data_IF_133077506105
#
_entry.id   IF_133077506105
#
_cell.length_a   1.000
_cell.length_b   1.000
_cell.length_c   1.000
_cell.angle_alpha   90.00
_cell.angle_beta   90.00
_cell.angle_gamma   90.00
#
_symmetry.space_group_name_H-M   'P 1'
#
loop_
_entity.id
_entity.type
_entity.pdbx_description
1 polymer ?
#
# COMPACT_ATOMS: atom_id res chain seq x y z
N UNK A 1 -62.70 23.56 33.98
CA UNK A 1 -63.04 23.49 32.13
C UNK A 1 -61.29 23.70 31.57
N UNK A 2 -60.78 23.11 30.62
CA UNK A 2 -60.06 22.76 29.45
C UNK A 2 -58.44 23.66 29.88
N UNK A 3 -58.04 23.44 28.93
CA UNK A 3 -57.12 22.42 28.46
C UNK A 3 -56.10 22.79 27.87
N UNK A 4 -54.59 21.66 28.28
CA UNK A 4 -53.22 21.97 27.45
C UNK A 4 -52.11 22.72 28.18
N UNK A 5 -50.68 22.36 28.34
CA UNK A 5 -50.06 21.38 27.35
C UNK A 5 -48.84 21.02 28.40
N UNK A 6 -48.84 19.55 27.99
CA UNK A 6 -48.18 18.65 28.09
C UNK A 6 -47.07 19.06 27.00
N UNK A 7 -45.76 19.44 27.73
CA UNK A 7 -44.40 19.33 27.17
C UNK A 7 -44.00 18.17 26.90
N UNK A 8 -43.88 17.78 25.87
CA UNK A 8 -42.98 16.04 25.20
C UNK A 8 -41.45 16.58 25.46
N UNK A 9 -40.81 16.21 26.34
CA UNK A 9 -39.48 16.26 25.67
C UNK A 9 -39.22 15.13 25.20
N UNK A 10 -38.73 15.18 23.77
CA UNK A 10 -38.47 14.39 22.82
C UNK A 10 -37.24 14.07 23.37
N UNK A 11 -36.75 13.16 24.20
CA UNK A 11 -35.36 12.71 24.02
C UNK A 11 -35.07 12.16 22.93
N UNK A 12 -34.22 12.96 22.22
CA UNK A 12 -33.62 12.41 20.49
C UNK A 12 -32.26 11.44 21.33
N UNK A 13 -32.72 10.32 21.13
CA UNK A 13 -31.90 9.00 20.96
C UNK A 13 -31.05 9.16 20.03
N UNK A 14 -29.70 9.72 20.19
CA UNK A 14 -28.70 9.71 18.83
C UNK A 14 -28.93 8.08 18.69
N UNK A 15 -29.16 6.97 18.33
CA UNK A 15 -28.86 5.91 17.66
C UNK A 15 -27.44 5.90 16.52
N UNK A 16 -26.53 5.93 17.52
CA UNK A 16 -25.09 6.09 16.86
C UNK A 16 -25.16 4.23 16.22
N UNK A 17 -25.27 4.37 15.53
CA UNK A 17 -25.29 2.76 14.31
C UNK A 17 -23.66 3.30 14.32
N UNK A 18 -23.16 1.93 15.42
CA UNK A 18 -21.98 1.93 15.32
C UNK A 18 -21.67 1.04 13.84
N UNK A 19 -21.60 1.67 13.07
CA UNK A 19 -20.54 0.82 11.91
C UNK A 19 -19.53 0.70 12.16
N UNK A 20 -18.97 -0.79 12.79
CA UNK A 20 -17.55 -1.18 13.08
C UNK A 20 -17.40 -1.34 11.83
N UNK A 21 -16.65 -0.38 11.66
CA UNK A 21 -15.01 -0.03 11.18
C UNK A 21 -14.16 -1.32 11.21
N UNK A 22 -14.30 -2.50 10.85
CA UNK A 22 -13.27 -3.80 10.51
C UNK A 22 -12.55 -3.47 9.63
N UNK A 23 -11.24 -2.22 10.13
CA UNK A 23 -10.30 -2.29 9.32
C UNK A 23 -10.37 -3.54 8.52
N UNK A 24 -10.15 -3.18 7.31
CA UNK A 24 -10.43 -4.65 6.44
C UNK A 24 -8.70 -4.68 6.70
N UNK A 25 -8.20 -5.94 7.90
CA UNK A 25 -7.00 -6.58 7.85
C UNK A 25 -6.61 -7.20 5.88
N UNK A 26 -5.85 -6.76 5.45
CA UNK A 26 -5.34 -7.10 4.48
C UNK A 26 -5.84 -8.29 4.46
N UNK A 27 -6.94 -8.63 3.44
CA UNK A 27 -7.04 -10.36 3.61
C UNK A 27 -6.62 -10.63 2.26
N UNK A 28 -6.01 -10.71 2.04
CA UNK A 28 -5.21 -11.58 1.06
C UNK A 28 -5.77 -12.91 0.92
N UNK A 29 -7.15 -13.14 0.48
CA UNK A 29 -8.14 -14.82 0.25
C UNK A 29 -8.09 -15.21 -1.04
N UNK A 30 -7.11 -16.83 -1.21
CA UNK A 30 -7.24 -17.00 -2.06
C UNK A 30 -6.60 -17.29 -3.98
N UNK A 31 -6.10 -16.28 -3.43
CA UNK A 31 -5.38 -16.10 -5.22
C UNK A 31 -4.33 -16.83 -5.09
N UNK A 32 -3.45 -16.89 -4.44
CA UNK A 32 -2.23 -17.56 -4.51
C UNK A 32 -2.08 -19.10 -4.53
N UNK A 33 -2.83 -19.54 -4.17
CA UNK A 33 -3.09 -21.05 -3.44
C UNK A 33 -2.71 -21.65 -5.33
N UNK A 34 -1.58 -22.33 -4.89
CA UNK A 34 -1.54 -23.69 -6.03
C UNK A 34 0.63 -23.42 -6.01
N UNK A 35 1.08 -24.51 -5.78
CA UNK A 35 2.41 -24.74 -5.71
C UNK A 35 3.53 -24.60 -6.95
N UNK A 36 2.61 -24.53 -8.07
CA UNK A 36 3.21 -24.20 -8.99
C UNK A 36 3.08 -22.94 -9.82
N UNK A 37 2.87 -21.71 -8.81
CA UNK A 37 2.60 -20.78 -8.62
C UNK A 37 2.99 -19.73 -7.90
N UNK A 38 3.20 -19.73 -6.57
CA UNK A 38 3.24 -19.06 -5.17
C UNK A 38 4.06 -17.90 -5.90
N UNK A 39 5.48 -18.62 -6.18
CA UNK A 39 6.20 -17.08 -6.22
C UNK A 39 6.01 -15.71 -7.39
N UNK A 40 5.44 -16.21 -8.58
CA UNK A 40 4.76 -15.57 -9.43
C UNK A 40 3.69 -14.64 -8.60
N UNK A 41 2.87 -15.13 -7.72
CA UNK A 41 1.93 -14.91 -7.54
C UNK A 41 2.11 -13.58 -6.10
N UNK A 42 3.02 -13.76 -5.47
CA UNK A 42 3.72 -13.06 -4.50
C UNK A 42 4.46 -11.87 -5.03
N UNK A 43 5.16 -11.75 -6.40
CA UNK A 43 5.76 -11.07 -7.28
C UNK A 43 5.00 -9.89 -7.99
N UNK A 44 3.70 -10.64 -8.65
CA UNK A 44 2.85 -9.66 -8.94
C UNK A 44 1.82 -9.07 -8.28
N UNK A 45 1.86 -9.49 -6.86
CA UNK A 45 1.11 -8.65 -6.13
C UNK A 45 2.33 -7.89 -5.13
N UNK A 46 3.65 -7.74 -5.47
CA UNK A 46 4.55 -7.02 -5.15
C UNK A 46 4.52 -5.67 -6.34
N UNK A 47 4.03 -6.06 -7.24
CA UNK A 47 4.14 -5.37 -8.88
C UNK A 47 3.38 -4.03 -8.19
N UNK A 48 1.73 -4.39 -7.47
CA UNK A 48 0.89 -4.24 -7.54
C UNK A 48 1.17 -3.26 -6.59
N UNK A 49 1.34 -3.56 -5.40
CA UNK A 49 1.71 -2.85 -4.20
C UNK A 49 2.61 -1.49 -4.75
N UNK A 50 3.32 -2.01 -5.78
CA UNK A 50 4.19 -0.68 -6.30
C UNK A 50 4.09 0.23 -7.18
N UNK A 51 3.03 -0.10 -7.68
CA UNK A 51 1.99 0.98 -8.67
C UNK A 51 1.22 1.66 -7.91
N UNK A 52 0.44 1.13 -6.49
CA UNK A 52 -0.41 1.63 -5.55
C UNK A 52 0.79 2.89 -4.94
N UNK A 53 2.19 2.53 -4.65
CA UNK A 53 3.03 3.48 -3.90
C UNK A 53 3.14 5.32 -4.90
N UNK A 54 2.97 4.70 -6.28
CA UNK A 54 3.45 5.48 -7.27
C UNK A 54 2.20 6.42 -7.39
N UNK A 55 0.87 5.78 -7.16
CA UNK A 55 -0.54 6.35 -7.19
C UNK A 55 -0.65 7.70 -6.10
N UNK A 56 0.27 6.61 -5.02
CA UNK A 56 0.02 7.42 -3.19
C UNK A 56 0.82 8.98 -3.64
N UNK A 57 1.84 8.61 -4.60
CA UNK A 57 3.03 10.09 -4.63
C UNK A 57 2.36 10.89 -5.01
N UNK A 58 1.10 10.51 -6.43
CA UNK A 58 -0.03 11.54 -7.31
C UNK A 58 -0.84 12.17 -6.31
N UNK A 59 -1.54 11.67 -5.42
CA UNK A 59 -2.43 12.08 -5.04
C UNK A 59 -2.01 12.99 -3.97
N UNK A 60 -1.07 12.55 -3.16
CA UNK A 60 -0.07 13.64 -2.43
C UNK A 60 0.59 14.85 -2.96
N UNK A 61 0.70 14.80 -4.06
CA UNK A 61 1.23 15.60 -5.46
C UNK A 61 2.68 15.89 -4.90
N UNK A 62 3.35 14.70 -4.91
CA UNK A 62 4.78 14.66 -4.43
C UNK A 62 5.62 14.30 -5.72
N UNK A 63 6.43 15.64 -5.80
CA UNK A 63 7.81 15.30 -6.68
C UNK A 63 8.81 14.90 -6.05
N UNK A 64 9.46 13.74 -5.50
CA UNK A 64 10.22 13.08 -4.91
C UNK A 64 11.61 12.96 -6.22
N UNK A 65 12.70 13.08 -6.72
CA UNK A 65 13.52 12.19 -7.85
C UNK A 65 13.61 11.13 -6.81
N UNK A 66 14.40 11.30 -5.72
CA UNK A 66 14.85 9.84 -4.85
C UNK A 66 14.30 8.89 -5.04
N UNK A 67 12.72 9.08 -4.49
CA UNK A 67 11.98 8.12 -4.65
C UNK A 67 11.42 7.72 -5.94
N UNK A 68 11.21 7.99 -7.19
CA UNK A 68 11.38 7.77 -8.58
C UNK A 68 12.42 6.97 -8.95
N UNK A 69 13.49 7.39 -8.97
CA UNK A 69 14.40 6.40 -8.99
C UNK A 69 14.69 5.12 -8.77
N UNK A 70 14.33 4.85 -6.86
CA UNK A 70 14.35 4.19 -6.46
C UNK A 70 13.18 2.94 -7.05
N UNK A 71 12.33 3.56 -6.90
CA UNK A 71 10.85 2.60 -7.50
C UNK A 71 11.31 2.77 -8.71
N UNK A 72 11.50 2.97 -9.62
CA UNK A 72 11.81 2.94 -10.88
C UNK A 72 12.75 1.55 -11.17
N UNK A 73 14.25 1.43 -10.07
CA UNK A 73 14.65 0.73 -9.79
C UNK A 73 14.31 -0.84 -9.67
N UNK A 74 13.10 -0.53 -8.20
CA UNK A 74 12.52 -1.75 -7.92
C UNK A 74 11.45 -2.28 -8.53
N UNK A 75 10.84 -1.25 -9.37
CA UNK A 75 9.69 -2.04 -10.46
C UNK A 75 10.22 -3.07 -11.27
N UNK A 76 11.56 -2.36 -12.14
CA UNK A 76 12.39 -3.07 -13.37
C UNK A 76 12.62 -4.25 -12.31
N UNK A 77 13.70 -4.63 -11.72
CA UNK A 77 13.69 -5.81 -10.81
C UNK A 77 12.58 -6.79 -10.63
N UNK A 78 11.80 -6.57 -9.81
CA UNK A 78 10.55 -6.93 -9.93
C UNK A 78 9.95 -7.62 -10.72
N UNK A 79 9.36 -6.67 -11.89
CA UNK A 79 8.82 -7.39 -13.37
C UNK A 79 9.95 -8.37 -14.05
N UNK A 80 11.38 -7.84 -14.26
CA UNK A 80 12.25 -8.83 -14.78
C UNK A 80 12.40 -9.63 -13.73
N UNK A 81 12.06 -10.32 -12.87
CA UNK A 81 11.90 -11.30 -11.84
C UNK A 81 10.37 -12.16 -12.48
N UNK A 82 9.20 -11.34 -12.13
CA UNK A 82 8.60 -12.02 -12.12
C UNK A 82 8.40 -12.60 -13.87
N UNK A 83 8.55 -11.82 -14.91
CA UNK A 83 8.89 -12.46 -16.41
C UNK A 83 9.99 -14.04 -16.44
N UNK A 84 11.02 -13.87 -15.39
CA UNK A 84 11.62 -14.96 -15.71
C UNK A 84 11.12 -16.19 -14.65
N UNK A 85 10.45 -16.05 -13.98
CA UNK A 85 9.48 -17.10 -12.76
C UNK A 85 8.29 -17.76 -13.73
N UNK A 86 7.61 -16.82 -14.69
CA UNK A 86 6.42 -17.07 -15.37
C UNK A 86 6.97 -18.31 -16.47
N UNK A 87 8.47 -17.98 -17.03
CA UNK A 87 8.44 -19.06 -17.96
C UNK A 87 7.42 -18.89 -19.37
N UNK A 88 7.61 -19.30 -20.24
CA UNK A 88 6.43 -19.25 -21.45
C UNK A 88 5.65 -19.58 -21.39
N UNK A 89 4.33 -19.28 -20.05
CA UNK A 89 3.28 -19.19 -19.76
C UNK A 89 2.06 -18.77 -20.64
N UNK A 90 2.25 -17.57 -20.56
CA UNK A 90 1.44 -16.14 -21.29
C UNK A 90 2.19 -15.51 -21.93
N UNK A 91 2.45 -15.20 -23.37
CA UNK A 91 2.92 -14.27 -23.90
C UNK A 91 2.62 -13.24 -23.96
N UNK A 92 1.47 -12.62 -22.88
CA UNK A 92 1.14 -11.63 -23.10
C UNK A 92 1.24 -10.80 -22.23
N UNK A 93 1.36 -11.84 -20.89
CA UNK A 93 2.10 -11.68 -19.62
C UNK A 93 4.20 -11.18 -19.70
N UNK A 94 4.11 -11.63 -20.01
CA UNK A 94 5.61 -11.75 -20.84
C UNK A 94 5.80 -10.16 -21.35
N UNK A 95 4.97 -9.77 -22.51
CA UNK A 95 5.27 -8.68 -23.23
C UNK A 95 4.91 -7.45 -22.57
N UNK A 96 3.57 -7.57 -21.47
CA UNK A 96 3.79 -6.84 -20.70
C UNK A 96 3.92 -5.99 -19.79
N UNK A 97 4.81 -7.46 -19.09
CA UNK A 97 6.20 -7.26 -17.88
C UNK A 97 7.57 -6.56 -18.33
N UNK A 98 7.26 -7.06 -19.81
CA UNK A 98 8.67 -6.62 -20.22
C UNK A 98 8.94 -4.85 -20.70
N UNK A 99 7.45 -4.94 -21.22
CA UNK A 99 7.20 -3.67 -21.04
C UNK A 99 6.90 -2.12 -19.81
N UNK A 100 6.57 -2.91 -18.76
CA UNK A 100 6.65 -2.52 -17.21
C UNK A 100 8.36 -2.52 -17.29
N UNK A 101 9.28 -3.41 -17.20
CA UNK A 101 10.34 -3.18 -16.89
C UNK A 101 11.11 -1.88 -17.41
N UNK A 102 10.95 -2.03 -18.85
CA UNK A 102 11.43 -0.80 -19.50
C UNK A 102 10.99 0.75 -19.45
N UNK A 103 9.70 0.91 -18.97
CA UNK A 103 9.29 2.31 -18.63
C UNK A 103 9.68 2.34 -17.30
N UNK A 104 10.04 1.69 -16.44
CA UNK A 104 10.37 1.72 -14.84
C UNK A 104 11.67 2.52 -14.97
N UNK A 105 12.74 1.39 -16.26
CA UNK A 105 14.12 1.78 -16.32
C UNK A 105 14.16 3.54 -16.51
N UNK A 106 12.87 3.76 -17.55
CA UNK A 106 12.96 5.22 -18.67
C UNK A 106 12.43 5.99 -17.42
N UNK A 107 11.58 5.93 -16.46
CA UNK A 107 11.21 6.69 -15.26
C UNK A 107 12.41 7.10 -14.36
N UNK A 108 13.37 5.69 -13.88
CA UNK A 108 14.00 6.21 -12.99
C UNK A 108 15.38 6.87 -13.55
N UNK A 109 15.58 6.68 -14.83
CA UNK A 109 16.78 7.67 -15.37
C UNK A 109 15.75 9.09 -15.82
N UNK A 110 15.00 9.26 -15.95
CA UNK A 110 14.47 10.57 -16.33
C UNK A 110 14.03 11.07 -14.56
N UNK A 111 14.06 10.43 -13.41
CA UNK A 111 14.11 10.76 -12.19
C UNK A 111 15.66 11.47 -11.57
N UNK A 112 16.79 10.61 -12.20
CA UNK A 112 17.61 11.13 -12.04
C UNK A 112 18.41 12.45 -12.71
N UNK A 113 17.60 12.51 -13.87
CA UNK A 113 17.97 14.14 -14.72
C UNK A 113 17.07 15.06 -14.32
N UNK A 114 16.58 14.93 -13.22
CA UNK A 114 15.06 15.90 -12.91
C UNK A 114 13.83 16.09 -13.72
N UNK A 115 13.91 14.91 -14.74
CA UNK A 115 13.27 15.04 -15.84
C UNK A 115 11.34 15.03 -15.10
N UNK A 116 10.90 16.02 -15.61
CA UNK A 116 8.90 16.07 -14.75
C UNK A 116 8.53 15.12 -15.72
N UNK A 117 8.71 14.41 -16.82
CA UNK A 117 8.28 13.59 -17.74
C UNK A 117 8.27 12.26 -17.11
N UNK A 118 9.51 11.54 -15.54
CA UNK A 118 8.98 10.49 -14.52
C UNK A 118 7.59 10.70 -14.41
N UNK A 119 6.88 11.69 -13.67
CA UNK A 119 5.48 11.57 -13.18
C UNK A 119 4.48 10.94 -14.60
N UNK A 120 4.82 11.44 -15.63
CA UNK A 120 3.94 10.72 -16.50
C UNK A 120 4.45 9.54 -16.83
N UNK A 121 5.53 9.36 -16.94
CA UNK A 121 5.74 7.62 -17.05
C UNK A 121 4.89 6.86 -15.93
N UNK A 122 5.47 7.32 -15.01
CA UNK A 122 4.83 6.37 -13.51
C UNK A 122 3.05 6.47 -13.74
N UNK A 123 2.70 7.31 -14.35
CA UNK A 123 1.03 6.98 -14.99
C UNK A 123 0.60 6.28 -16.20
N UNK A 124 1.94 6.15 -16.86
CA UNK A 124 1.38 4.83 -17.99
C UNK A 124 2.12 3.81 -17.28
N UNK A 125 2.90 3.30 -16.53
CA UNK A 125 3.04 2.37 -15.82
C UNK A 125 1.41 1.81 -15.16
N UNK A 126 0.99 2.26 -14.35
CA UNK A 126 -0.53 2.04 -14.01
C UNK A 126 -1.53 1.68 -15.31
N UNK A 127 -1.79 2.80 -16.00
CA UNK A 127 -2.23 2.53 -17.29
C UNK A 127 -2.20 0.67 -17.87
N UNK A 128 -0.79 0.44 -18.22
CA UNK A 128 -0.57 -0.63 -19.25
C UNK A 128 -0.71 -1.67 -18.18
N UNK A 129 -0.80 -1.69 -17.05
CA UNK A 129 -1.14 -2.73 -16.16
C UNK A 129 -2.46 -3.20 -15.94
N UNK A 130 -3.49 -2.10 -15.36
CA UNK A 130 -5.02 -1.73 -15.37
C UNK A 130 -5.42 -2.28 -17.34
N UNK A 131 -4.97 -1.71 -18.16
CA UNK A 131 -5.36 -1.98 -19.85
C UNK A 131 -5.09 -3.84 -20.36
N UNK A 132 -3.82 -4.26 -19.52
CA UNK A 132 -3.51 -5.50 -19.54
C UNK A 132 -4.57 -6.65 -18.89
N UNK A 133 -4.80 -6.02 -17.68
CA UNK A 133 -5.88 -7.03 -16.99
C UNK A 133 -7.02 -6.75 -17.11
N UNK A 134 -7.84 -5.71 -17.66
CA UNK A 134 -9.02 -5.35 -18.07
C UNK A 134 -9.77 -6.31 -19.63
N UNK A 135 -8.19 -5.95 -20.39
CA UNK A 135 -8.43 -7.14 -22.06
C UNK A 135 -8.32 -8.50 -21.65
N UNK A 136 -8.10 -9.23 -21.01
CA UNK A 136 -7.42 -10.39 -20.74
C UNK A 136 -8.48 -11.23 -19.20
N UNK A 137 -9.32 -10.69 -18.87
CA UNK A 137 -10.47 -11.10 -17.62
C UNK A 137 -11.11 -12.56 -17.85
N UNK A 138 -10.71 -12.91 -18.99
CA UNK A 138 -10.33 -14.76 -19.53
C UNK A 138 -9.18 -15.04 -19.74
N UNK A 139 -8.17 -14.96 -19.91
CA UNK A 139 -7.06 -15.80 -19.65
C UNK A 139 -5.74 -16.42 -18.78
N UNK A 140 -6.03 -15.34 -17.64
CA UNK A 140 -5.32 -15.47 -16.55
C UNK A 140 -6.26 -16.03 -15.38
N UNK A 141 -7.20 -17.14 -15.17
CA UNK A 141 -7.05 -17.82 -14.30
C UNK A 141 -8.77 -17.17 -13.43
N UNK A 142 -9.04 -16.37 -13.76
CA UNK A 142 -10.41 -15.73 -13.05
C UNK A 142 -9.82 -15.15 -11.56
N UNK A 143 -8.86 -14.10 -11.49
CA UNK A 143 -7.76 -13.54 -10.72
C UNK A 143 -8.30 -12.26 -11.03
N UNK A 144 -9.84 -11.51 -10.76
CA UNK A 144 -9.95 -10.64 -10.79
C UNK A 144 -8.62 -9.57 -10.14
N UNK A 145 -8.21 -8.72 -10.88
CA UNK A 145 -7.33 -7.65 -10.39
C UNK A 145 -7.35 -7.56 -8.95
N UNK A 146 -8.76 -6.87 -8.83
CA UNK A 146 -8.67 -6.30 -7.75
C UNK A 146 -9.10 -7.61 -6.44
N UNK A 147 -9.09 -8.84 -6.68
CA UNK A 147 -9.06 -9.53 -5.79
C UNK A 147 -7.56 -9.73 -5.16
N UNK A 148 -6.27 -9.42 -5.65
CA UNK A 148 -5.12 -9.62 -5.44
C UNK A 148 -4.58 -8.72 -4.17
N UNK A 149 -5.59 -7.37 -3.98
CA UNK A 149 -5.54 -6.40 -2.88
C UNK A 149 -6.69 -5.93 -3.37
N UNK A 150 -8.07 -5.86 -2.44
CA UNK A 150 -9.60 -4.99 -2.22
C UNK A 150 -9.55 -3.49 -2.41
N UNK A 151 -8.09 -3.40 -2.69
CA UNK A 151 -8.33 -1.44 -2.85
C UNK A 151 -8.68 -0.90 -4.50
N UNK A 152 -9.93 -0.48 -4.39
CA UNK A 152 -10.00 0.19 -5.73
C UNK A 152 -9.84 1.74 -5.34
N UNK A 153 -8.68 2.19 -6.43
CA UNK A 153 -8.00 3.60 -5.80
C UNK A 153 -9.44 4.62 -6.16
N UNK A 154 -9.80 4.75 -7.43
CA UNK A 154 -11.39 5.73 -7.76
C UNK A 154 -12.27 5.44 -6.63
N UNK A 155 -12.37 4.21 -5.71
CA UNK A 155 -13.55 4.04 -4.97
C UNK A 155 -12.54 4.58 -3.32
N UNK A 156 -11.32 4.60 -3.10
CA UNK A 156 -10.70 5.33 -2.51
C UNK A 156 -10.89 7.10 -2.50
N UNK A 157 -10.63 7.35 -3.25
CA UNK A 157 -10.50 8.72 -3.77
C UNK A 157 -12.05 9.22 -3.53
N UNK A 158 -12.74 8.62 -4.13
CA UNK A 158 -14.27 8.92 -4.09
C UNK A 158 -14.62 9.12 -2.25
N UNK A 159 -13.97 8.36 -2.08
CA UNK A 159 -14.24 8.19 -0.16
C UNK A 159 -13.63 9.17 0.22
N UNK A 160 -12.50 9.32 0.23
CA UNK A 160 -11.63 10.25 0.99
C UNK A 160 -12.44 11.72 0.83
N UNK A 161 -12.94 12.04 -0.75
CA UNK A 161 -13.50 13.51 -1.05
C UNK A 161 -15.23 13.41 -0.39
N UNK A 162 -15.34 12.50 0.31
CA UNK A 162 -16.80 12.58 1.00
C UNK A 162 -16.66 13.61 2.11
N UNK A 163 -18.00 14.16 2.21
CA UNK A 163 -18.43 15.28 2.99
C UNK A 163 -18.18 14.68 4.60
N UNK A 164 -17.80 13.53 5.15
CA UNK A 164 -17.52 13.98 6.36
C UNK A 164 -15.98 13.29 6.61
N UNK A 165 -15.14 13.33 5.66
CA UNK A 165 -13.65 13.17 5.78
C UNK A 165 -12.80 14.14 5.23
N UNK A 166 -11.38 14.09 5.80
CA UNK A 166 -10.90 15.56 5.45
C UNK A 166 -9.70 14.78 4.20
N UNK A 167 -9.78 15.08 3.32
CA UNK A 167 -9.31 14.49 2.34
C UNK A 167 -8.07 14.25 2.36
N UNK A 168 -7.59 15.43 3.16
CA UNK A 168 -5.97 15.58 3.61
C UNK A 168 -5.54 14.74 4.36
N UNK A 169 -6.00 14.35 5.26
CA UNK A 169 -5.79 13.43 6.07
C UNK A 169 -6.19 11.64 5.67
N UNK A 170 -6.90 12.29 4.85
CA UNK A 170 -7.46 10.00 4.03
C UNK A 170 -6.36 9.99 3.55
N UNK A 171 -5.97 11.24 2.43
CA UNK A 171 -4.90 10.69 0.95
C UNK A 171 -3.32 10.53 1.44
N UNK A 172 -3.43 10.95 2.94
CA UNK A 172 -1.94 11.37 3.86
C UNK A 172 -2.36 9.32 4.47
N UNK A 173 -2.85 9.14 5.20
CA UNK A 173 -3.13 7.44 5.57
C UNK A 173 -3.18 6.74 4.10
N UNK A 174 -3.81 6.82 3.37
CA UNK A 174 -3.72 6.42 2.31
C UNK A 174 -1.51 6.10 1.72
N UNK A 175 -1.12 7.18 1.37
CA UNK A 175 0.32 6.92 1.33
C UNK A 175 0.91 6.14 2.03
N UNK A 176 0.42 6.37 3.39
CA UNK A 176 1.31 5.50 4.72
C UNK A 176 0.95 3.88 4.65
N UNK A 177 -0.63 3.78 3.91
CA UNK A 177 -0.85 2.14 4.03
C UNK A 177 0.06 1.73 2.68
N UNK A 178 -0.14 2.23 1.40
CA UNK A 178 0.74 1.64 0.36
C UNK A 178 2.05 1.46 0.92
N UNK A 179 2.90 2.75 1.49
CA UNK A 179 4.20 2.67 1.26
C UNK A 179 4.15 1.07 2.20
N UNK A 180 3.21 1.15 3.57
CA UNK A 180 3.28 -0.37 4.23
C UNK A 180 3.12 -1.52 2.96
N UNK A 181 2.26 -1.07 2.50
CA UNK A 181 2.38 -2.42 1.52
C UNK A 181 3.06 -3.03 0.69
N UNK A 182 3.89 -2.05 -0.16
CA UNK A 182 4.87 -1.91 -0.30
C UNK A 182 6.39 -3.13 0.62
N UNK A 183 6.43 -2.46 1.42
CA UNK A 183 7.69 -3.21 2.12
C UNK A 183 6.97 -4.30 3.11
N UNK A 184 5.84 -5.19 2.80
CA UNK A 184 5.39 -6.27 3.36
C UNK A 184 5.99 -7.30 1.82
N UNK A 185 4.79 -6.25 1.16
CA UNK A 185 4.92 -7.77 -0.23
C UNK A 185 6.47 -7.85 -0.94
N UNK A 186 7.30 -6.54 -0.46
CA UNK A 186 8.72 -6.38 -0.69
C UNK A 186 9.69 -8.08 -0.18
N UNK A 187 8.90 -7.98 1.47
CA UNK A 187 9.62 -9.19 2.15
C UNK A 187 9.20 -10.56 1.81
N UNK A 188 7.40 -10.48 1.61
CA UNK A 188 7.38 -12.04 1.06
C UNK A 188 7.52 -12.33 -0.35
N UNK A 189 7.63 -11.72 -1.29
CA UNK A 189 8.21 -11.84 -2.60
C UNK A 189 9.44 -12.05 -2.37
N UNK A 190 10.49 -12.01 -1.36
CA UNK A 190 11.89 -12.25 -1.68
C UNK A 190 12.28 -11.02 -2.71
N UNK A 191 12.23 -9.95 -2.72
CA UNK A 191 12.64 -8.53 -2.84
C UNK A 191 13.55 -8.13 -2.15
N UNK A 192 13.96 -7.83 -2.35
CA UNK A 192 15.56 -6.35 -1.76
C UNK A 192 16.00 -5.33 -1.86
N UNK A 193 15.41 -4.54 -2.03
CA UNK A 193 15.74 -3.26 -2.47
C UNK A 193 16.28 -2.17 -1.44
N UNK A 194 17.31 -1.97 -1.01
CA UNK A 194 17.55 -0.83 0.42
C UNK A 194 17.24 0.45 -0.44
N UNK A 195 17.58 0.83 -1.31
CA UNK A 195 16.75 2.40 -1.86
C UNK A 195 15.41 2.43 -1.15
N UNK A 196 14.62 1.57 -2.11
CA UNK A 196 13.50 1.82 -2.13
C UNK A 196 12.82 1.46 -0.71
N UNK A 197 13.76 0.61 0.57
CA UNK A 197 13.26 0.76 1.60
C UNK A 197 13.32 1.57 2.11
N UNK A 198 14.40 2.39 2.26
CA UNK A 198 14.64 3.61 2.80
C UNK A 198 13.86 4.63 2.32
N UNK A 199 13.24 4.87 1.02
CA UNK A 199 12.14 5.32 0.64
C UNK A 199 10.90 5.42 0.70
N UNK A 200 10.45 4.42 1.30
CA UNK A 200 9.20 4.07 1.61
C UNK A 200 9.19 4.26 3.12
N UNK A 201 10.28 3.94 4.07
CA UNK A 201 10.16 3.96 5.39
C UNK A 201 9.96 6.07 5.67
N UNK A 202 11.18 6.63 5.03
CA UNK A 202 11.16 7.54 4.96
C UNK A 202 9.82 8.79 4.71
N UNK A 203 8.79 7.97 3.50
CA UNK A 203 7.56 8.55 3.60
C UNK A 203 6.26 8.52 4.17
N UNK A 204 6.82 7.19 5.09
CA UNK A 204 6.27 7.18 6.50
C UNK A 204 6.35 7.66 7.74
N UNK A 205 7.61 7.70 8.05
CA UNK A 205 8.03 9.08 8.56
C UNK A 205 7.55 11.08 8.16
N UNK A 206 7.48 10.96 6.97
CA UNK A 206 7.10 12.12 6.03
C UNK A 206 5.45 12.56 6.91
N UNK A 207 4.97 11.47 6.53
CA UNK A 207 3.24 11.46 6.85
C UNK A 207 3.19 11.69 8.42
N UNK A 208 3.85 10.54 8.96
CA UNK A 208 3.16 10.85 10.33
C UNK A 208 3.84 11.75 11.28
N UNK A 209 4.48 12.92 10.54
CA UNK A 209 5.34 14.36 10.86
C UNK A 209 4.47 15.31 10.72
N UNK A 210 3.93 15.05 9.58
CA UNK A 210 3.37 15.73 8.86
C UNK A 210 2.11 16.17 9.32
N UNK A 211 1.60 15.19 9.52
CA UNK A 211 0.16 14.50 10.06
C UNK A 211 -0.22 16.12 11.70
N UNK A 212 0.97 15.68 12.12
CA UNK A 212 1.15 16.17 13.77
C UNK A 212 1.11 17.51 13.59
N UNK A 213 1.74 17.99 12.90
CA UNK A 213 2.51 19.28 12.57
C UNK A 213 1.05 20.32 12.00
N UNK A 214 0.29 19.68 11.21
CA UNK A 214 -1.20 19.99 11.20
C UNK A 214 -2.08 20.07 11.88
N UNK A 215 -1.82 19.35 13.51
CA UNK A 215 -3.25 18.89 14.09
C UNK A 215 -4.03 18.02 13.55
N UNK A 216 -3.84 17.22 12.67
CA UNK A 216 -4.54 16.03 12.44
C UNK A 216 -4.31 15.02 14.07
N UNK A 217 -5.37 14.45 14.54
CA UNK A 217 -5.90 13.66 15.54
C UNK A 217 -6.20 12.18 14.59
N UNK A 218 -4.83 11.50 14.23
CA UNK A 218 -5.93 10.12 13.89
C UNK A 218 -5.66 9.31 14.51
N UNK A 219 -3.76 9.12 15.30
CA UNK A 219 -3.44 8.27 16.25
C UNK A 219 -3.07 8.66 17.44
N UNK A 220 -3.36 7.94 18.63
CA UNK A 220 -2.78 8.72 20.00
C UNK A 220 -1.15 8.61 19.71
N UNK A 221 -0.99 9.75 20.16
CA UNK A 221 0.64 10.22 20.35
C UNK A 221 1.75 9.13 20.66
N UNK A 222 1.23 8.46 21.71
CA UNK A 222 2.34 7.52 21.74
C UNK A 222 2.43 6.11 20.62
N UNK A 223 1.46 6.10 20.17
CA UNK A 223 1.46 4.94 18.95
C UNK A 223 1.93 5.45 17.50
N UNK A 224 1.67 6.82 17.54
CA UNK A 224 2.55 7.55 16.24
C UNK A 224 3.93 7.17 16.49
N UNK A 225 4.33 7.87 17.60
CA UNK A 225 5.77 7.83 18.20
C UNK A 225 6.22 6.57 17.87
N UNK A 226 5.43 5.56 18.43
CA UNK A 226 6.38 4.19 18.01
C UNK A 226 6.32 3.74 16.64
N UNK A 227 5.57 3.93 15.80
CA UNK A 227 5.12 4.19 14.73
C UNK A 227 6.84 4.67 13.42
N UNK A 228 6.37 5.96 13.83
CA UNK A 228 7.89 6.97 13.27
C UNK A 228 9.14 6.53 14.15
N UNK A 229 9.42 5.62 14.75
CA UNK A 229 10.74 5.61 15.49
C UNK A 229 10.94 4.07 14.90
N UNK A 230 10.15 3.06 14.60
CA UNK A 230 10.30 2.09 13.72
C UNK A 230 10.59 2.37 12.36
N UNK A 231 9.92 3.36 11.75
CA UNK A 231 10.03 4.02 10.35
C UNK A 231 11.44 4.07 10.12
N UNK A 232 11.97 5.26 11.22
CA UNK A 232 13.70 5.84 11.40
C UNK A 232 14.78 4.70 11.26
N UNK A 233 14.26 3.64 12.38
CA UNK A 233 15.14 2.95 12.07
C UNK A 233 15.41 2.15 11.33
N UNK A 234 14.29 1.53 10.39
CA UNK A 234 14.13 0.84 9.06
C UNK A 234 14.57 1.93 8.17
N UNK A 235 14.51 3.29 7.85
CA UNK A 235 15.55 3.88 7.15
C UNK A 235 16.99 4.01 7.48
N UNK A 236 17.15 3.98 8.80
CA UNK A 236 18.45 3.92 8.77
C UNK A 236 19.36 2.51 8.48
N UNK A 237 18.13 1.58 9.01
CA UNK A 237 18.97 0.21 8.75
C UNK A 237 19.36 -0.04 7.31
N UNK A 238 18.11 0.67 6.54
CA UNK A 238 18.25 0.12 4.83
C UNK A 238 19.69 1.31 4.00
N UNK A 239 19.70 2.58 5.22
CA UNK A 239 20.84 3.85 4.67
C UNK A 239 22.71 2.89 5.29
N UNK A 240 22.14 2.18 5.59
CA UNK A 240 23.24 0.94 6.75
C UNK A 240 23.68 -0.04 5.81
N UNK A 241 22.52 -0.01 4.87
CA UNK A 241 22.17 -1.63 4.33
C UNK A 241 22.51 -3.20 4.51
N UNK A 242 21.98 -2.61 6.03
CA UNK A 242 21.69 -3.77 7.51
C UNK A 242 20.99 -4.88 6.51
N UNK A 243 21.30 -6.34 6.00
CA UNK A 243 20.32 -7.10 5.65
C UNK A 243 19.01 -7.38 6.66
N UNK A 244 19.38 -7.27 7.67
CA UNK A 244 17.83 -7.75 8.45
C UNK A 244 16.76 -6.62 8.78
N UNK A 245 17.44 -5.44 7.62
CA UNK A 245 16.02 -4.53 7.06
C UNK A 245 14.95 -5.20 7.16
N UNK A 246 14.65 -5.49 6.20
CA UNK A 246 14.03 -6.30 5.25
C UNK A 246 12.97 -6.98 6.13
N UNK A 247 13.51 -7.81 6.92
CA UNK A 247 12.68 -8.39 8.44
C UNK A 247 11.90 -7.18 9.16
N UNK A 248 12.48 -6.78 8.92
CA UNK A 248 12.14 -5.71 10.47
C UNK A 248 11.19 -4.53 9.82
N UNK A 249 11.72 -4.44 8.46
CA UNK A 249 10.78 -3.43 7.31
C UNK A 249 9.03 -3.94 7.39
N UNK A 250 8.75 -5.64 7.94
CA UNK A 250 7.69 -6.02 7.50
C UNK A 250 6.65 -6.35 8.46
N UNK A 251 7.63 -5.87 9.78
CA UNK A 251 6.97 -5.32 11.22
C UNK A 251 6.35 -4.17 11.59
N UNK A 252 6.68 -3.59 10.51
CA UNK A 252 6.15 -1.91 11.15
C UNK A 252 4.75 -2.02 10.94
N UNK A 253 4.19 -2.70 9.98
CA UNK A 253 2.93 -3.02 10.10
C UNK A 253 2.36 -3.61 11.72
N UNK A 254 2.84 -3.53 12.33
CA UNK A 254 2.56 -4.14 13.81
C UNK A 254 2.08 -2.62 14.75
N UNK A 255 2.86 -1.84 14.49
CA UNK A 255 2.54 -0.47 14.99
C UNK A 255 0.65 -0.03 14.57
N UNK A 256 0.55 0.16 13.06
CA UNK A 256 -0.60 0.31 12.62
C UNK A 256 -1.85 -0.80 13.44
N UNK A 257 -1.41 -2.25 13.04
CA UNK A 257 -2.31 -2.65 13.96
C UNK A 257 -2.49 -2.56 15.58
N UNK A 258 -1.57 -2.49 16.05
CA UNK A 258 -1.84 -1.80 17.17
C UNK A 258 -2.87 -0.45 17.65
N UNK A 259 -2.90 0.18 17.01
CA UNK A 259 -3.49 1.35 16.48
C UNK A 259 -4.82 1.19 16.31
N UNK A 260 -4.94 0.15 15.24
CA UNK A 260 -6.53 -0.04 14.47
C UNK A 260 -7.29 -0.80 15.99
N UNK A 261 -6.81 -1.54 16.32
CA UNK A 261 -7.05 -2.47 16.91
C UNK A 261 -7.56 -2.30 18.79
N UNK A 262 -6.44 -0.95 19.24
CA UNK A 262 -7.03 -0.21 19.91
C UNK A 262 -8.32 0.83 19.84
N UNK A 263 -8.54 1.50 18.32
CA UNK A 263 -9.56 2.05 18.20
C UNK A 263 -10.84 1.51 18.05
N UNK A 264 -10.74 0.46 17.75
CA UNK A 264 -11.56 -0.83 17.57
C UNK A 264 -12.24 -1.17 19.31
N UNK A 265 -11.55 -1.13 20.10
CA UNK A 265 -12.00 -1.64 21.86
C UNK A 265 -11.63 -3.28 21.51
N UNK A 266 -10.95 -3.67 20.85
CA UNK A 266 -10.54 -5.31 20.75
C UNK A 266 -9.52 -5.30 20.54
N UNK A 267 -8.89 -6.79 21.62
CA UNK A 267 -7.40 -6.95 21.67
C UNK A 267 -6.71 -6.87 19.93
N UNK A 268 -5.73 -6.82 20.01
CA UNK A 268 -5.07 -6.98 18.68
C UNK A 268 -4.59 -8.50 18.51
N UNK A 269 -5.58 -8.67 17.90
CA UNK A 269 -5.05 -10.05 17.38
C UNK A 269 -3.77 -10.17 16.75
N UNK A 270 -2.64 -10.73 17.26
CA UNK A 270 -1.96 -10.50 16.65
C UNK A 270 -1.74 -11.00 15.40
N UNK A 271 -0.87 -10.32 14.34
CA UNK A 271 -0.72 -10.82 13.02
C UNK A 271 -0.41 -11.98 13.32
N UNK A 272 -1.30 -13.59 12.72
CA UNK A 272 -0.89 -14.89 12.28
C UNK A 272 0.06 -14.82 11.56
N UNK A 273 1.50 -14.51 11.87
CA UNK A 273 2.54 -14.34 10.94
C UNK A 273 2.81 -15.72 10.14
N UNK A 274 1.92 -16.98 11.02
CA UNK A 274 1.94 -17.45 10.72
C UNK A 274 1.23 -18.32 8.90
N UNK A 275 0.16 -17.37 9.36
CA UNK A 275 -0.54 -17.65 7.66
C UNK A 275 -0.01 -16.96 6.68
N UNK A 276 1.04 -15.86 7.12
CA UNK A 276 1.76 -15.45 5.79
C UNK A 276 3.08 -15.75 5.88
N UNK A 277 3.61 -16.36 6.57
CA UNK A 277 5.11 -17.60 6.17
C UNK A 277 4.14 -18.58 5.74
N UNK A 278 4.19 -18.94 4.39
CA UNK A 278 4.76 -19.72 3.77
C UNK A 278 6.01 -20.25 3.82
N UNK A 279 5.99 -21.82 4.32
CA UNK A 279 6.88 -22.80 4.60
C UNK A 279 7.82 -22.28 3.38
N UNK A 280 9.69 -21.04 4.10
CA UNK A 280 10.66 -21.42 3.27
C UNK A 280 11.27 -22.98 3.15
N UNK A 281 11.38 -23.64 2.06
CA UNK A 281 11.99 -24.65 2.14
C UNK A 281 13.13 -24.30 1.16
#
# INVERSE_FOLDING_TARGET
MKNMIKGALTTFAAVATLTVLTAPSAQAEGVCEGANRQNVCLKMRHLRASINVLDAQRELMQINPNFYTAMGLSLSSAAAKARMDYGYGIPEHITGLSRVEQMSIDMANQALTGDLNMVKTANVIRFQCATCHAQNSGTAGNVDWDNIFKYDWEEIAKHCNGEQHNPYLCRSMNGMLSAYGYLLTAYDADLTNFAMTREAADEIVRILTDIKVKGFDHLPEDLRLIAENEAREVSQMARDQNPDVFERASKITNACQQCHARASGSRPAPLNLSKFRFARK
#
